data_IF_061259465263
#
_entry.id   IF_061259465263
#
_cell.length_a   1.000
_cell.length_b   1.000
_cell.length_c   1.000
_cell.angle_alpha   90.00
_cell.angle_beta   90.00
_cell.angle_gamma   90.00
#
_symmetry.space_group_name_H-M   'P 1'
#
loop_
_entity.id
_entity.type
_entity.pdbx_description
1 polymer ?
#
# COMPACT_ATOMS: atom_id res chain seq x y z
N UNK A 1 -7.25 -38.28 4.94
CA UNK A 1 -6.22 -38.03 5.09
C UNK A 1 -4.94 -38.06 6.04
N UNK A 2 -4.42 -38.98 6.40
CA UNK A 2 -3.69 -39.45 7.82
C UNK A 2 -2.24 -38.62 7.42
N UNK A 3 -1.89 -37.67 8.01
CA UNK A 3 -0.66 -37.53 8.57
C UNK A 3 0.51 -38.01 9.60
N UNK A 4 1.41 -38.92 9.22
CA UNK A 4 2.38 -39.60 10.07
C UNK A 4 3.26 -38.69 10.46
N UNK A 5 3.04 -38.76 11.80
CA UNK A 5 3.92 -38.17 12.91
C UNK A 5 5.56 -39.15 12.88
N UNK A 6 6.11 -38.47 12.71
CA UNK A 6 8.08 -39.24 12.79
C UNK A 6 8.69 -38.38 14.23
N UNK A 7 8.46 -39.51 15.31
CA UNK A 7 9.13 -39.52 16.53
C UNK A 7 10.35 -40.10 16.37
N UNK A 8 11.51 -38.48 16.69
CA UNK A 8 13.08 -38.86 16.62
C UNK A 8 13.29 -39.55 18.14
N UNK A 9 13.67 -40.54 18.33
CA UNK A 9 14.29 -41.40 19.30
C UNK A 9 16.00 -40.88 19.75
N UNK A 10 16.13 -40.19 20.59
CA UNK A 10 17.55 -39.44 21.05
C UNK A 10 17.85 -40.66 22.37
N UNK A 11 18.84 -41.02 21.66
CA UNK A 11 19.98 -42.36 22.08
C UNK A 11 20.69 -41.50 23.44
N UNK A 12 20.33 -42.02 24.42
CA UNK A 12 21.59 -41.70 25.61
C UNK A 12 22.76 -42.75 25.88
N UNK A 13 23.83 -42.38 25.70
CA UNK A 13 24.91 -43.25 25.72
C UNK A 13 25.62 -42.93 27.05
N UNK A 14 25.54 -43.48 27.97
CA UNK A 14 26.41 -44.18 29.36
C UNK A 14 27.79 -43.88 29.13
N UNK A 15 28.63 -43.96 29.29
CA UNK A 15 30.32 -44.15 29.16
C UNK A 15 30.90 -43.46 30.51
N UNK A 16 30.75 -44.91 31.17
CA UNK A 16 31.51 -45.11 32.86
C UNK A 16 32.97 -44.96 32.44
N UNK A 17 33.87 -44.05 33.28
CA UNK A 17 35.01 -44.28 33.20
C UNK A 17 35.71 -44.16 34.40
N UNK A 18 36.64 -44.92 35.21
CA UNK A 18 37.58 -44.98 36.12
C UNK A 18 38.46 -43.33 36.38
N UNK A 19 38.39 -43.08 37.78
CA UNK A 19 39.53 -42.78 38.55
C UNK A 19 40.64 -42.26 38.34
N UNK A 20 40.81 -40.99 38.70
CA UNK A 20 41.90 -40.58 39.08
C UNK A 20 41.84 -39.22 39.79
N UNK A 21 42.91 -38.93 40.63
CA UNK A 21 42.98 -38.27 41.78
C UNK A 21 43.02 -36.86 41.47
N UNK A 22 42.62 -36.02 42.91
CA UNK A 22 42.60 -34.80 43.16
C UNK A 22 43.42 -33.81 42.44
N UNK A 23 43.10 -33.24 41.47
CA UNK A 23 43.66 -31.81 41.46
C UNK A 23 43.54 -30.58 42.15
N UNK A 24 43.75 -29.78 42.71
CA UNK A 24 43.67 -28.64 43.63
C UNK A 24 43.05 -27.88 42.96
N UNK A 25 41.67 -27.46 43.27
CA UNK A 25 41.13 -26.47 43.18
C UNK A 25 41.39 -25.12 42.88
N UNK A 26 41.23 -24.83 41.44
CA UNK A 26 41.53 -23.19 40.72
C UNK A 26 40.66 -22.34 41.61
N UNK A 27 41.75 -20.99 41.95
CA UNK A 27 41.26 -19.89 42.68
C UNK A 27 40.47 -19.66 41.70
N UNK A 28 39.28 -19.07 42.88
CA UNK A 28 38.20 -18.13 42.14
C UNK A 28 38.37 -16.90 40.90
N UNK A 29 38.40 -16.84 39.85
CA UNK A 29 38.91 -15.80 38.48
C UNK A 29 37.95 -14.69 39.82
N UNK A 30 38.47 -13.44 39.29
CA UNK A 30 37.50 -12.25 39.96
C UNK A 30 36.38 -12.27 38.85
N UNK A 31 35.35 -12.05 39.24
CA UNK A 31 34.12 -11.78 38.50
C UNK A 31 34.46 -10.63 37.95
N UNK A 32 34.25 -10.12 36.51
CA UNK A 32 34.34 -9.19 35.79
C UNK A 32 33.53 -7.98 36.00
N UNK A 33 33.18 -6.79 36.58
CA UNK A 33 32.91 -5.93 37.13
C UNK A 33 31.37 -5.53 36.28
N UNK A 34 30.27 -5.73 35.98
CA UNK A 34 29.05 -5.20 35.36
C UNK A 34 29.42 -4.18 35.27
N UNK A 35 29.85 -4.13 33.26
CA UNK A 35 30.00 -3.05 32.32
C UNK A 35 28.10 -2.08 32.91
N UNK A 36 28.49 -0.58 33.02
CA UNK A 36 26.93 -0.20 32.98
C UNK A 36 26.03 -0.12 32.09
N UNK A 37 25.21 -0.71 32.03
CA UNK A 37 23.89 -0.78 30.63
C UNK A 37 24.50 1.03 30.35
N UNK A 38 24.09 0.79 28.40
CA UNK A 38 24.11 1.81 28.11
C UNK A 38 23.00 2.68 28.46
N UNK A 39 23.04 3.71 28.82
CA UNK A 39 22.15 4.39 29.02
C UNK A 39 20.92 4.47 27.93
N UNK A 40 19.78 4.61 28.09
CA UNK A 40 19.27 4.77 27.08
C UNK A 40 18.69 5.96 26.37
N UNK A 41 19.58 5.86 25.23
CA UNK A 41 19.06 7.28 24.34
C UNK A 41 18.27 7.52 23.94
N UNK A 42 17.76 9.18 24.50
CA UNK A 42 16.12 9.43 24.79
C UNK A 42 15.51 9.14 23.80
N UNK A 43 14.16 8.63 23.63
CA UNK A 43 13.50 8.70 22.60
C UNK A 43 13.21 9.84 22.21
N UNK A 44 13.15 10.05 20.56
CA UNK A 44 12.95 11.48 20.11
C UNK A 44 11.60 11.88 20.57
N UNK A 45 11.36 12.78 21.03
CA UNK A 45 9.65 13.74 21.50
C UNK A 45 9.33 13.33 19.68
N UNK A 46 7.93 12.53 20.60
CA UNK A 46 7.31 13.00 18.34
C UNK A 46 7.15 14.58 18.38
N UNK A 47 7.38 14.86 17.55
CA UNK A 47 7.54 16.62 17.26
C UNK A 47 5.92 17.06 17.76
N UNK A 48 5.67 18.06 18.25
CA UNK A 48 4.13 18.43 18.71
C UNK A 48 3.25 19.59 17.22
N UNK A 49 3.33 18.40 16.26
CA UNK A 49 3.03 18.91 15.25
C UNK A 49 1.27 18.64 14.99
N UNK A 50 0.29 19.46 15.04
CA UNK A 50 -0.89 19.44 15.17
C UNK A 50 -1.35 19.19 13.23
N UNK A 51 -0.20 19.06 12.51
CA UNK A 51 -0.57 18.83 10.92
C UNK A 51 0.56 18.35 10.37
N UNK A 52 -0.04 16.88 9.84
CA UNK A 52 1.34 16.72 8.85
C UNK A 52 1.07 16.43 7.14
N UNK A 53 -0.28 18.16 6.95
CA UNK A 53 -0.02 18.18 5.57
C UNK A 53 1.23 18.18 4.82
N UNK A 54 1.17 18.11 3.54
CA UNK A 54 2.67 18.37 3.21
C UNK A 54 3.64 16.97 3.32
N UNK A 55 3.60 16.49 3.84
CA UNK A 55 4.05 15.04 4.41
C UNK A 55 3.73 14.08 3.40
N UNK A 56 4.88 13.09 3.11
CA UNK A 56 4.78 12.03 2.11
C UNK A 56 4.20 10.88 3.19
N UNK A 57 3.31 10.30 2.58
CA UNK A 57 2.63 8.70 2.92
C UNK A 57 3.50 7.69 2.15
N UNK A 58 3.66 6.81 3.49
CA UNK A 58 4.54 5.73 2.64
C UNK A 58 3.65 4.42 2.72
N UNK A 59 3.18 3.82 2.29
CA UNK A 59 2.01 2.79 2.56
C UNK A 59 3.13 2.06 2.17
N UNK A 60 3.52 0.52 3.17
CA UNK A 60 4.06 -0.79 3.11
C UNK A 60 2.71 -2.18 3.00
N UNK A 61 2.64 -2.69 2.43
CA UNK A 61 0.97 -3.33 2.38
C UNK A 61 2.18 -5.11 2.52
N UNK A 62 1.71 -5.51 3.73
CA UNK A 62 1.75 -7.48 4.05
C UNK A 62 1.09 -7.76 3.10
N UNK A 63 2.12 -8.85 2.84
CA UNK A 63 1.35 -10.34 1.98
C UNK A 63 1.12 -11.05 3.15
N UNK A 64 -0.17 -11.67 2.99
CA UNK A 64 -0.38 -13.17 3.80
C UNK A 64 -0.02 -14.20 3.59
N UNK A 65 0.29 -14.48 2.30
CA UNK A 65 1.42 -15.65 1.72
C UNK A 65 2.60 -15.70 2.18
N UNK A 66 3.49 -14.66 2.69
CA UNK A 66 4.71 -14.76 3.15
C UNK A 66 4.53 -15.00 4.90
N UNK A 67 3.17 -14.61 5.02
CA UNK A 67 3.15 -14.80 6.90
C UNK A 67 3.03 -15.99 7.28
N UNK A 68 2.43 -16.91 6.60
CA UNK A 68 2.33 -18.40 6.27
C UNK A 68 3.53 -19.09 6.78
N UNK A 69 4.61 -18.75 5.81
CA UNK A 69 5.82 -19.09 5.72
C UNK A 69 6.74 -18.88 6.78
N UNK A 70 6.62 -17.90 7.78
CA UNK A 70 7.77 -17.16 8.43
C UNK A 70 7.15 -17.30 9.56
N UNK A 71 7.38 -18.10 10.40
CA UNK A 71 6.83 -17.92 12.21
C UNK A 71 7.26 -16.86 13.14
N UNK A 72 8.25 -15.90 12.41
CA UNK A 72 8.28 -14.97 13.23
C UNK A 72 7.54 -13.75 12.82
N UNK A 73 6.99 -13.43 12.07
CA UNK A 73 5.98 -12.89 11.21
C UNK A 73 6.93 -11.06 10.59
N UNK A 74 7.84 -10.90 11.10
CA UNK A 74 8.62 -9.62 11.10
C UNK A 74 8.80 -9.28 9.90
N UNK A 75 8.17 -8.24 9.58
CA UNK A 75 8.70 -7.54 8.39
C UNK A 75 7.68 -7.81 7.49
N UNK A 76 6.48 -8.21 7.66
CA UNK A 76 5.89 -8.95 6.50
C UNK A 76 4.35 -8.28 6.84
N UNK A 77 3.87 -7.93 7.74
CA UNK A 77 2.70 -6.67 8.45
C UNK A 77 2.51 -5.35 7.37
N UNK A 78 1.35 -5.07 7.25
CA UNK A 78 1.53 -3.92 6.61
C UNK A 78 2.08 -2.54 7.58
N UNK A 79 2.50 -1.69 7.21
CA UNK A 79 3.05 -0.40 7.90
C UNK A 79 3.04 0.88 7.11
N UNK A 80 2.56 1.64 7.93
CA UNK A 80 2.83 3.27 7.40
C UNK A 80 3.32 3.66 7.89
N UNK A 81 4.25 4.79 7.08
CA UNK A 81 5.72 5.99 7.49
C UNK A 81 4.99 7.47 7.73
N UNK A 82 5.61 8.09 7.74
CA UNK A 82 5.59 9.17 6.90
C UNK A 82 6.94 9.92 6.52
N UNK A 83 7.12 10.48 5.74
CA UNK A 83 8.16 11.43 5.59
C UNK A 83 7.96 12.70 5.21
N UNK A 84 8.71 13.34 6.30
CA UNK A 84 8.59 14.78 6.36
C UNK A 84 8.80 15.91 5.28
N UNK A 85 8.50 17.35 5.68
CA UNK A 85 7.79 17.62 4.36
C UNK A 85 9.34 18.53 3.36
N UNK A 86 10.70 18.08 3.73
CA UNK A 86 11.73 18.47 3.55
C UNK A 86 12.82 16.96 3.19
N UNK A 87 11.59 15.77 3.42
CA UNK A 87 11.71 14.89 2.98
C UNK A 87 13.20 13.95 3.75
N UNK A 88 13.72 14.32 4.82
CA UNK A 88 14.74 14.01 5.97
C UNK A 88 14.53 13.23 6.96
N UNK A 89 13.52 13.03 7.21
CA UNK A 89 12.88 12.44 8.42
C UNK A 89 11.75 11.01 8.37
N UNK A 90 11.86 9.67 8.68
CA UNK A 90 10.51 8.98 8.48
C UNK A 90 10.44 8.79 9.89
N UNK A 91 9.00 8.90 9.56
CA UNK A 91 7.90 8.88 11.57
C UNK A 91 7.03 7.55 10.88
N UNK A 92 7.49 6.59 11.83
CA UNK A 92 7.11 5.35 12.16
C UNK A 92 4.99 6.13 12.39
N UNK A 93 4.29 5.53 11.97
CA UNK A 93 2.60 5.70 12.39
C UNK A 93 2.29 4.51 12.71
N UNK A 94 2.28 3.25 11.85
CA UNK A 94 1.62 1.88 12.38
C UNK A 94 2.26 0.91 11.73
N UNK A 95 2.50 -0.17 13.01
CA UNK A 95 3.43 -1.29 12.41
C UNK A 95 2.53 -2.17 12.72
N UNK A 96 3.28 -3.43 13.06
CA UNK A 96 2.58 -4.44 13.67
C UNK A 96 3.35 -4.40 15.29
N UNK A 97 3.60 -3.27 15.30
CA UNK A 97 4.35 -3.04 16.72
C UNK A 97 3.84 -1.97 17.09
N UNK A 98 4.22 -1.51 18.31
CA UNK A 98 3.70 0.24 19.19
C UNK A 98 4.71 0.49 18.24
N UNK A 99 3.96 1.99 18.03
CA UNK A 99 4.95 3.32 17.47
C UNK A 99 5.06 4.45 18.55
N UNK A 100 5.83 5.48 18.22
CA UNK A 100 5.62 6.43 18.76
C UNK A 100 4.80 7.81 19.18
N UNK A 101 3.88 6.99 18.11
CA UNK A 101 2.32 7.77 17.83
C UNK A 101 1.15 7.22 18.41
N UNK A 102 1.39 5.80 18.10
CA UNK A 102 0.05 4.77 17.82
C UNK A 102 0.46 3.18 19.29
N UNK A 103 1.03 4.19 20.81
CA UNK A 103 1.41 3.32 21.88
C UNK A 103 0.72 2.40 22.43
N UNK A 104 -0.70 2.36 21.49
CA UNK A 104 -1.95 1.87 22.66
C UNK A 104 -1.99 0.24 21.58
N UNK A 105 -1.46 0.41 20.45
CA UNK A 105 -1.49 -0.67 18.99
C UNK A 105 -0.37 -1.65 19.63
N UNK A 106 -0.80 -2.76 20.28
CA UNK A 106 0.42 -3.89 20.46
C UNK A 106 -0.06 -4.83 19.59
N UNK A 107 0.66 -4.69 18.76
CA UNK A 107 0.17 -5.29 17.26
C UNK A 107 -0.14 -6.74 17.54
N UNK A 108 -1.02 -7.65 18.26
CA UNK A 108 -1.19 -8.70 18.41
C UNK A 108 -1.89 -9.59 17.82
N UNK A 109 -1.97 -8.61 16.09
CA UNK A 109 -2.11 -9.81 14.83
C UNK A 109 -1.99 -8.79 13.65
N UNK A 110 -1.42 -10.04 12.43
CA UNK A 110 -0.46 -9.17 11.56
C UNK A 110 -1.92 -8.89 10.50
N UNK A 111 -1.70 -7.38 9.90
CA UNK A 111 -3.00 -7.06 9.03
C UNK A 111 -1.84 -7.08 7.88
N UNK A 112 -2.87 -7.54 6.75
CA UNK A 112 -2.10 -7.81 5.30
C UNK A 112 -2.98 -7.56 4.49
N UNK A 113 -2.31 -7.02 3.04
CA UNK A 113 -3.39 -6.39 1.92
C UNK A 113 -3.83 -5.68 2.36
N UNK A 114 -4.41 -4.82 1.08
CA UNK A 114 -5.55 -4.09 1.44
C UNK A 114 -5.36 -2.43 1.26
N UNK A 115 -6.30 -1.68 1.44
CA UNK A 115 -5.89 0.03 1.05
C UNK A 115 -5.88 1.40 1.97
N UNK A 116 -5.31 1.76 1.54
CA UNK A 116 -5.01 3.08 2.36
C UNK A 116 -5.60 4.09 1.38
N UNK A 117 -6.20 5.10 2.01
CA UNK A 117 -7.10 6.06 1.32
C UNK A 117 -7.14 7.39 2.61
N UNK A 118 -7.15 8.42 1.74
CA UNK A 118 -7.51 9.77 2.51
C UNK A 118 -8.84 10.05 2.52
N UNK A 119 -9.89 9.76 4.01
CA UNK A 119 -10.84 10.65 4.21
C UNK A 119 -11.26 11.58 4.76
N UNK A 120 -11.13 12.68 4.30
CA UNK A 120 -11.32 14.20 5.45
C UNK A 120 -10.48 14.38 6.46
N UNK A 121 -10.87 14.20 7.86
CA UNK A 121 -10.38 14.21 9.00
C UNK A 121 -9.86 12.91 9.09
N UNK A 122 -9.55 12.16 8.45
CA UNK A 122 -9.35 10.72 8.33
C UNK A 122 -8.40 9.92 7.45
N UNK A 123 -7.61 9.66 7.89
CA UNK A 123 -6.78 8.37 7.20
C UNK A 123 -6.94 6.49 7.75
N UNK A 124 -7.39 6.45 6.49
CA UNK A 124 -7.82 5.26 6.57
C UNK A 124 -7.55 4.04 6.14
N UNK A 125 -6.96 2.76 6.53
CA UNK A 125 -6.40 1.81 6.66
C UNK A 125 -7.72 0.83 6.33
N UNK A 126 -8.16 0.01 5.40
CA UNK A 126 -9.03 -1.44 5.20
C UNK A 126 -8.35 -2.55 5.22
N UNK A 127 -7.90 -3.25 5.97
CA UNK A 127 -7.33 -4.27 5.87
C UNK A 127 -7.66 -5.28 5.54
N UNK A 128 -7.11 -6.19 4.35
CA UNK A 128 -7.90 -7.48 4.02
C UNK A 128 -7.73 -8.37 4.54
N UNK A 129 -6.79 -8.90 5.21
CA UNK A 129 -6.54 -10.04 6.38
C UNK A 129 -6.21 -9.36 7.49
N UNK A 130 -7.10 -10.35 9.15
CA UNK A 130 -6.53 -9.69 10.29
C UNK A 130 -6.64 -11.65 10.54
N UNK A 131 -5.35 -11.82 10.71
CA UNK A 131 -4.57 -12.37 11.39
C UNK A 131 -4.66 -12.63 12.98
N UNK A 132 -5.14 -11.13 13.52
CA UNK A 132 -5.14 -11.45 15.17
C UNK A 132 -5.87 -12.69 15.83
N UNK A 133 -6.58 -13.47 15.19
CA UNK A 133 -6.99 -14.62 15.44
C UNK A 133 -7.14 -15.74 14.56
N UNK A 134 -7.33 -16.84 15.17
CA UNK A 134 -7.24 -18.31 14.37
C UNK A 134 -8.54 -18.01 13.02
N UNK A 135 -9.41 -16.80 13.59
CA UNK A 135 -10.72 -16.75 12.21
C UNK A 135 -10.00 -16.04 11.03
N UNK A 136 -9.96 -17.28 9.91
CA UNK A 136 -9.19 -16.81 8.79
C UNK A 136 -10.06 -15.49 7.74
N UNK A 137 -11.46 -15.04 8.26
CA UNK A 137 -12.16 -15.06 7.34
C UNK A 137 -13.01 -13.34 8.28
N UNK A 138 -11.61 -12.60 9.14
CA UNK A 138 -11.69 -11.24 9.32
C UNK A 138 -11.20 -10.27 8.35
N UNK A 139 -11.64 -8.84 8.21
CA UNK A 139 -10.97 -8.06 7.43
C UNK A 139 -11.06 -6.82 8.83
N UNK A 140 -9.83 -5.93 8.60
CA UNK A 140 -9.89 -4.88 9.97
C UNK A 140 -9.79 -3.16 9.33
N UNK A 141 -10.76 -2.50 9.75
CA UNK A 141 -10.34 -1.09 9.67
C UNK A 141 -10.14 -0.10 10.15
N UNK A 142 -8.81 0.51 10.22
CA UNK A 142 -8.34 1.43 11.17
C UNK A 142 -8.63 2.81 10.41
N UNK A 143 -8.84 3.55 11.42
CA UNK A 143 -8.94 5.29 11.24
C UNK A 143 -7.71 5.93 12.11
N UNK A 144 -7.69 6.72 11.70
CA UNK A 144 -6.13 7.47 12.00
C UNK A 144 -6.93 8.96 12.01
N UNK A 145 -6.81 9.86 13.16
CA UNK A 145 -6.56 10.96 12.62
C UNK A 145 -5.67 11.82 12.39
N UNK A 146 -6.14 12.11 10.80
CA UNK A 146 -5.49 12.95 10.28
C UNK A 146 -4.07 14.25 10.78
N UNK A 147 -4.50 14.83 11.30
CA UNK A 147 -3.61 15.62 12.33
C UNK A 147 -2.61 15.33 13.18
N UNK A 148 -2.99 13.84 14.01
CA UNK A 148 -2.44 13.56 14.74
C UNK A 148 -1.94 12.01 14.49
N UNK A 149 -2.14 11.67 13.00
CA UNK A 149 -1.72 10.62 12.69
C UNK A 149 -2.15 9.60 13.92
N UNK A 150 -2.88 9.66 15.27
CA UNK A 150 -3.25 8.67 16.07
C UNK A 150 -4.34 7.75 15.39
N UNK A 151 -4.14 6.34 16.06
CA UNK A 151 -5.38 5.64 15.66
C UNK A 151 -6.75 6.22 17.12
N UNK A 152 -7.71 6.00 16.30
CA UNK A 152 -8.80 6.72 16.42
C UNK A 152 -10.29 5.63 16.71
N UNK A 153 -10.12 4.28 15.55
CA UNK A 153 -11.10 3.69 15.24
C UNK A 153 -10.06 2.34 14.91
N UNK A 154 -10.41 0.92 15.63
CA UNK A 154 -10.17 0.07 15.16
C UNK A 154 -11.10 -1.09 15.33
N UNK A 155 -11.29 -1.40 14.06
CA UNK A 155 -13.28 -2.33 13.94
C UNK A 155 -12.51 -3.64 13.00
N UNK A 156 -12.86 -4.76 14.31
CA UNK A 156 -13.39 -6.14 13.08
C UNK A 156 -14.28 -6.00 12.35
N UNK A 157 -13.90 -6.67 10.85
CA UNK A 157 -15.07 -6.61 9.91
C UNK A 157 -15.43 -8.17 9.66
N UNK A 158 -16.23 -8.67 10.11
CA UNK A 158 -16.97 -9.96 9.47
C UNK A 158 -17.96 -9.65 8.22
N UNK A 159 -18.51 -10.95 7.48
CA UNK A 159 -19.66 -10.50 6.77
C UNK A 159 -20.95 -11.11 6.91
N UNK A 160 -21.90 -10.05 7.21
CA UNK A 160 -23.34 -10.79 8.25
C UNK A 160 -23.54 -11.98 7.99
N UNK A 161 -23.44 -12.64 6.85
CA UNK A 161 -24.09 -13.42 6.13
C UNK A 161 -23.21 -14.77 5.56
N UNK A 162 -21.68 -15.04 5.80
CA UNK A 162 -20.92 -15.43 5.14
C UNK A 162 -19.23 -15.35 5.35
N UNK A 163 -18.23 -16.22 4.70
CA UNK A 163 -16.84 -15.99 5.38
C UNK A 163 -16.31 -15.52 4.41
N UNK A 164 -16.50 -14.13 3.89
CA UNK A 164 -15.64 -13.75 2.90
C UNK A 164 -15.02 -12.22 2.98
N UNK A 165 -13.87 -12.03 2.90
CA UNK A 165 -13.36 -10.69 3.29
C UNK A 165 -13.07 -9.84 2.34
N UNK A 166 -13.07 -8.39 3.10
CA UNK A 166 -13.65 -7.10 2.64
C UNK A 166 -12.23 -7.32 0.96
N UNK A 167 -13.18 -6.68 -0.29
CA UNK A 167 -12.65 -6.75 -1.41
C UNK A 167 -12.27 -4.87 -2.00
N UNK A 168 -13.08 -4.56 -1.45
CA UNK A 168 -13.15 -3.44 -1.65
C UNK A 168 -13.65 -2.30 -0.66
N UNK A 169 -13.39 -0.82 -0.62
CA UNK A 169 -13.95 -0.38 -0.34
C UNK A 169 -13.61 1.30 -0.44
N UNK A 170 -14.35 2.22 -0.04
CA UNK A 170 -14.09 3.24 0.02
C UNK A 170 -14.95 4.30 1.51
N UNK A 171 -14.12 5.28 1.89
CA UNK A 171 -14.42 5.93 3.45
C UNK A 171 -15.12 6.98 2.85
N UNK A 172 -15.96 8.11 3.79
CA UNK A 172 -16.67 9.48 3.52
C UNK A 172 -15.74 9.74 4.84
N UNK A 173 -15.93 11.64 4.84
CA UNK A 173 -14.94 12.41 5.43
C UNK A 173 -15.46 12.20 7.07
N UNK A 174 -17.12 11.58 7.34
CA UNK A 174 -17.71 11.06 8.88
C UNK A 174 -16.54 9.87 9.01
N UNK A 175 -15.94 9.33 8.11
CA UNK A 175 -15.69 7.58 8.48
C UNK A 175 -16.62 6.58 8.21
N UNK A 176 -17.64 7.29 7.61
CA UNK A 176 -18.93 6.35 6.72
C UNK A 176 -18.09 5.41 5.73
N UNK A 177 -18.07 4.36 5.75
CA UNK A 177 -17.32 3.13 4.89
C UNK A 177 -18.08 2.22 4.60
N UNK A 178 -18.04 1.88 3.02
CA UNK A 178 -18.50 1.50 1.87
C UNK A 178 -18.14 0.03 1.72
N UNK A 179 -18.45 -0.94 1.34
CA UNK A 179 -17.22 -2.31 1.93
C UNK A 179 -18.41 -3.02 0.62
N UNK A 180 -17.69 -3.53 -0.31
CA UNK A 180 -17.97 -4.78 -0.85
C UNK A 180 -16.94 -6.29 -0.34
N UNK A 181 -17.93 -7.13 0.01
CA UNK A 181 -16.99 -9.11 0.35
C UNK A 181 -16.84 -9.35 -1.55
N UNK A 182 -18.11 -9.77 -1.98
CA UNK A 182 -18.21 -10.18 -3.13
C UNK A 182 -19.35 -9.76 -4.53
N UNK A 183 -19.88 -10.02 -5.58
CA UNK A 183 -20.65 -9.55 -6.16
C UNK A 183 -21.60 -9.41 -5.89
N UNK A 184 -22.17 -9.53 -4.46
CA UNK A 184 -23.41 -9.39 -4.22
C UNK A 184 -23.61 -8.50 -3.11
N UNK A 185 -22.70 -8.79 -2.37
CA UNK A 185 -22.40 -8.63 -1.09
C UNK A 185 -22.06 -7.06 -0.44
N UNK A 186 -22.52 -6.23 -0.36
CA UNK A 186 -22.16 -4.87 -0.51
C UNK A 186 -22.98 -4.01 0.70
N UNK A 187 -22.29 -3.41 1.38
CA UNK A 187 -22.36 -3.08 2.57
C UNK A 187 -22.37 -0.88 2.68
N UNK A 188 -22.88 -0.54 3.99
CA UNK A 188 -22.14 0.60 4.38
C UNK A 188 -22.10 0.33 6.03
N UNK A 189 -21.10 0.76 6.12
CA UNK A 189 -20.63 0.58 7.62
C UNK A 189 -21.28 1.75 8.60
N UNK A 190 -21.57 1.66 9.67
CA UNK A 190 -21.30 3.18 10.77
C UNK A 190 -19.86 2.62 11.97
N UNK A 191 -18.84 3.85 11.75
CA UNK A 191 -17.90 3.45 12.42
C UNK A 191 -17.78 3.30 13.61
N UNK A 192 -18.90 4.33 13.86
CA UNK A 192 -19.30 4.12 15.89
C UNK A 192 -19.73 3.21 16.66
N UNK A 193 -20.52 3.19 15.31
CA UNK A 193 -21.87 1.76 16.19
C UNK A 193 -21.05 0.06 15.74
N UNK A 194 -20.51 0.19 14.34
CA UNK A 194 -20.28 -1.39 14.09
C UNK A 194 -20.70 -2.01 13.19
N UNK A 195 -22.32 -0.76 12.65
CA UNK A 195 -23.44 -1.53 12.38
C UNK A 195 -23.23 -1.31 10.63
N UNK A 196 -23.58 -2.30 10.19
CA UNK A 196 -23.66 -3.02 8.53
C UNK A 196 -25.42 -2.70 7.87
N UNK A 197 -25.50 -1.90 6.93
CA UNK A 197 -26.57 -2.19 6.24
C UNK A 197 -26.29 -2.01 4.57
N UNK A 198 -27.36 -3.00 4.39
CA UNK A 198 -26.57 -3.45 3.08
C UNK A 198 -27.39 -2.63 2.05
N UNK A 199 -26.73 -2.21 1.01
CA UNK A 199 -26.52 -1.22 -0.17
C UNK A 199 -27.79 -2.00 -1.27
N UNK A 200 -28.33 -1.07 -1.83
CA UNK A 200 -29.49 -1.68 -2.69
C UNK A 200 -28.90 -1.00 -4.31
N UNK A 201 -29.64 -1.48 -5.34
CA UNK A 201 -29.27 -0.77 -6.63
C UNK A 201 -27.54 -1.13 -7.10
N UNK A 202 -26.89 -1.56 -6.43
CA UNK A 202 -25.66 -2.54 -7.03
C UNK A 202 -25.59 -3.94 -7.38
N UNK A 203 -24.83 -4.28 -8.18
CA UNK A 203 -24.02 -5.78 -8.24
C UNK A 203 -22.94 -5.80 -8.75
N UNK A 204 -22.67 -7.32 -8.78
CA UNK A 204 -21.50 -7.57 -9.88
C UNK A 204 -20.03 -7.26 -9.24
N UNK A 205 -19.13 -7.79 -9.64
CA UNK A 205 -17.56 -7.83 -9.65
C UNK A 205 -17.31 -6.45 -9.51
N UNK A 206 -16.91 -5.62 -8.57
CA UNK A 206 -15.69 -4.61 -8.13
C UNK A 206 -14.72 -4.92 -8.65
N UNK A 207 -14.12 -3.52 -9.47
CA UNK A 207 -12.60 -4.20 -10.25
C UNK A 207 -11.50 -3.23 -8.95
N UNK A 208 -12.58 -2.14 -8.34
CA UNK A 208 -11.74 -1.19 -7.30
C UNK A 208 -13.21 -0.67 -6.85
N UNK A 209 -12.43 0.90 -5.90
CA UNK A 209 -13.70 1.39 -5.13
C UNK A 209 -12.73 2.91 -4.97
N UNK A 210 -13.33 3.99 -5.02
CA UNK A 210 -12.71 5.17 -4.87
C UNK A 210 -13.77 6.22 -4.25
N UNK A 211 -13.24 7.33 -3.37
CA UNK A 211 -14.65 8.37 -3.04
C UNK A 211 -13.65 9.76 -3.16
N UNK A 212 -14.35 10.60 -3.32
CA UNK A 212 -13.93 12.07 -3.37
C UNK A 212 -15.47 12.84 -2.70
N UNK A 213 -14.57 13.46 -1.48
CA UNK A 213 -15.63 14.75 -0.76
C UNK A 213 -16.98 14.00 -0.66
N UNK A 214 -18.08 14.33 -0.97
CA UNK A 214 -19.69 13.63 -0.88
C UNK A 214 -19.70 12.12 -2.09
N UNK A 215 -19.08 11.79 -2.56
CA UNK A 215 -19.16 11.27 -3.43
C UNK A 215 -18.22 9.76 -3.70
N UNK A 216 -18.78 8.64 -3.21
CA UNK A 216 -18.21 7.17 -3.52
C UNK A 216 -18.55 6.54 -4.92
N UNK A 217 -17.98 5.85 -5.24
CA UNK A 217 -17.85 5.01 -6.46
C UNK A 217 -17.15 3.22 -6.13
N UNK A 218 -18.04 2.35 -6.73
CA UNK A 218 -17.91 1.04 -7.13
C UNK A 218 -17.82 1.01 -8.59
N UNK A 219 -16.08 0.82 -8.95
CA UNK A 219 -16.04 0.26 -10.36
C UNK A 219 -16.31 -1.41 -10.98
N UNK A 220 -17.24 -1.59 -11.47
CA UNK A 220 -17.91 -3.02 -11.70
C UNK A 220 -17.16 -3.14 -13.37
N UNK A 221 -16.84 -4.69 -13.07
CA UNK A 221 -15.82 -5.08 -14.29
C UNK A 221 -16.75 -5.16 -15.28
N UNK A 222 -18.02 -6.39 -15.48
CA UNK A 222 -18.53 -6.28 -16.56
C UNK A 222 -19.86 -5.71 -17.20
N UNK A 223 -20.11 -4.18 -16.02
CA UNK A 223 -20.93 -3.66 -16.15
C UNK A 223 -20.57 -2.31 -16.91
N UNK A 224 -19.43 -2.17 -17.35
CA UNK A 224 -18.80 -0.87 -18.32
C UNK A 224 -19.20 0.24 -17.24
N UNK A 225 -19.61 0.67 -15.66
CA UNK A 225 -20.00 1.27 -15.24
C UNK A 225 -19.46 1.42 -13.77
N UNK A 226 -19.75 2.82 -13.22
CA UNK A 226 -19.37 3.28 -12.38
C UNK A 226 -20.81 3.32 -11.02
N UNK A 227 -20.66 2.42 -10.32
CA UNK A 227 -21.93 2.83 -9.01
C UNK A 227 -21.33 3.96 -7.99
N UNK A 228 -22.17 4.90 -8.65
CA UNK A 228 -22.20 6.35 -7.32
C UNK A 228 -22.84 6.59 -6.18
N UNK A 229 -22.73 6.05 -5.05
CA UNK A 229 -22.79 6.76 -4.12
C UNK A 229 -23.11 8.23 -2.97
N UNK A 230 -24.10 8.62 -3.15
CA UNK A 230 -23.48 10.00 -1.97
C UNK A 230 -23.74 9.92 -0.97
N UNK A 231 -23.20 10.75 -0.16
CA UNK A 231 -22.75 10.33 1.38
C UNK A 231 -23.66 10.08 2.19
N UNK A 232 -24.30 9.32 3.02
CA UNK A 232 -25.09 8.99 3.80
C UNK A 232 -25.83 7.87 2.56
N UNK A 233 -26.14 7.97 1.29
CA UNK A 233 -27.20 6.89 0.90
C UNK A 233 -26.80 5.41 0.80
N UNK A 234 -27.89 4.83 0.66
CA UNK A 234 -27.47 2.93 0.74
C UNK A 234 -28.01 2.61 -0.69
N UNK A 235 -28.61 3.44 -1.58
CA UNK A 235 -29.17 3.31 -2.56
C UNK A 235 -27.84 3.72 -4.09
N UNK A 236 -27.63 3.09 -4.97
CA UNK A 236 -26.57 3.14 -5.90
C UNK A 236 -27.06 3.91 -7.32
N UNK A 237 -26.72 4.97 -7.92
CA UNK A 237 -26.63 5.31 -8.99
C UNK A 237 -25.97 4.72 -10.43
N UNK A 238 -25.98 3.72 -10.91
CA UNK A 238 -25.22 3.26 -12.44
C UNK A 238 -24.75 4.92 -12.93
N UNK A 239 -24.05 4.38 -13.48
CA UNK A 239 -23.07 5.98 -14.33
C UNK A 239 -21.97 5.04 -15.17
N UNK A 240 -22.38 5.24 -16.44
CA UNK A 240 -22.27 3.99 -17.41
C UNK A 240 -21.09 5.13 -18.07
N UNK A 241 -20.09 3.98 -18.67
CA UNK A 241 -18.48 4.41 -18.59
C UNK A 241 -18.65 3.86 -20.24
N UNK A 242 -18.28 5.02 -21.24
CA UNK A 242 -18.21 4.71 -22.86
C UNK A 242 -17.09 3.56 -22.98
N UNK A 243 -17.35 2.66 -22.66
CA UNK A 243 -15.82 1.50 -22.99
C UNK A 243 -16.09 1.06 -24.37
N UNK A 244 -16.56 1.46 -25.51
CA UNK A 244 -16.74 0.85 -26.60
C UNK A 244 -16.70 -0.82 -26.62
N UNK A 245 -17.30 -1.34 -25.55
CA UNK A 245 -17.44 -3.03 -25.58
C UNK A 245 -16.54 -3.48 -24.85
N UNK A 246 -15.21 -2.42 -24.09
CA UNK A 246 -14.69 -3.46 -23.49
C UNK A 246 -15.20 -3.57 -22.00
N UNK A 247 -13.51 -4.07 -21.03
CA UNK A 247 -14.59 -4.08 -20.20
C UNK A 247 -13.15 -3.67 -18.84
N UNK A 248 -14.30 -2.68 -17.50
CA UNK A 248 -12.99 -2.47 -16.61
C UNK A 248 -11.84 -3.60 -16.09
N UNK A 249 -10.94 -3.31 -16.52
CA UNK A 249 -9.84 -4.14 -15.82
C UNK A 249 -9.31 -4.35 -15.17
N UNK A 250 -8.75 -2.82 -14.45
CA UNK A 250 -7.96 -1.87 -13.35
C UNK A 250 -8.01 -0.46 -13.01
N UNK A 251 -8.26 -0.14 -12.21
CA UNK A 251 -8.00 0.78 -11.89
C UNK A 251 -6.64 1.77 -10.65
N UNK A 252 -6.23 2.86 -11.44
CA UNK A 252 -5.02 3.66 -10.53
C UNK A 252 -5.91 5.09 -9.97
N UNK A 253 -5.91 4.72 -8.42
CA UNK A 253 -6.24 6.25 -7.54
C UNK A 253 -5.23 7.23 -7.40
N UNK A 254 -5.65 8.56 -8.07
CA UNK A 254 -4.61 9.85 -7.74
C UNK A 254 -5.44 10.80 -7.47
N UNK A 255 -5.70 10.80 -5.91
CA UNK A 255 -6.95 11.65 -5.09
C UNK A 255 -8.29 12.19 -5.97
N UNK A 256 -8.43 13.25 -6.19
CA UNK A 256 -10.24 13.53 -7.01
C UNK A 256 -9.93 12.59 -8.19
N UNK A 257 -9.21 11.91 -8.96
CA UNK A 257 -9.27 11.25 -9.97
C UNK A 257 -8.66 9.86 -9.81
N UNK A 258 -9.08 9.17 -11.02
CA UNK A 258 -8.99 7.91 -11.42
C UNK A 258 -8.33 7.63 -12.63
N UNK A 259 -7.53 6.66 -12.69
CA UNK A 259 -7.12 6.04 -14.47
C UNK A 259 -7.63 4.78 -14.16
N UNK A 260 -9.07 4.79 -14.89
CA UNK A 260 -9.52 3.56 -15.37
C UNK A 260 -9.00 2.58 -16.58
N UNK A 261 -7.98 1.28 -16.95
CA UNK A 261 -7.69 0.63 -18.10
C UNK A 261 -8.94 -0.41 -17.95
N UNK A 262 -9.00 -0.44 -19.52
CA UNK A 262 -10.08 -1.14 -20.40
C UNK A 262 -8.72 -2.58 -20.86
N UNK A 263 -10.10 -3.75 -21.16
CA UNK A 263 -9.23 -4.86 -21.89
C UNK A 263 -9.04 -4.60 -23.16
N UNK A 264 -8.99 -3.73 -23.89
CA UNK A 264 -8.17 -3.18 -24.81
C UNK A 264 -7.04 -2.17 -24.55
N UNK A 265 -6.77 -2.11 -23.37
CA UNK A 265 -5.55 -1.28 -23.01
C UNK A 265 -5.86 -0.13 -22.78
N UNK A 266 -7.09 0.34 -23.33
CA UNK A 266 -7.26 2.33 -23.08
C UNK A 266 -7.47 2.50 -21.87
N UNK A 267 -6.91 3.74 -21.47
CA UNK A 267 -7.19 4.41 -20.25
C UNK A 267 -8.32 5.62 -20.20
N UNK A 268 -8.77 5.64 -19.25
CA UNK A 268 -9.83 6.83 -19.27
C UNK A 268 -9.77 7.32 -17.65
N UNK A 269 -9.43 8.79 -18.09
CA UNK A 269 -9.31 9.57 -17.00
C UNK A 269 -10.63 10.15 -16.36
N UNK A 270 -11.09 9.67 -15.34
CA UNK A 270 -11.95 9.93 -14.42
C UNK A 270 -12.03 10.52 -13.65
N UNK A 271 -13.29 11.83 -13.50
CA UNK A 271 -13.00 12.37 -12.14
C UNK A 271 -14.05 12.03 -11.32
N UNK A 272 -14.00 12.01 -9.93
CA UNK A 272 -14.46 11.59 -8.82
C UNK A 272 -15.75 12.78 -8.72
N UNK A 273 -15.26 14.06 -8.28
CA UNK A 273 -16.09 15.15 -8.30
C UNK A 273 -17.39 15.30 -8.93
N UNK A 274 -17.17 14.88 -10.55
CA UNK A 274 -18.23 14.98 -11.44
C UNK A 274 -18.84 13.95 -11.94
N UNK A 275 -17.98 12.47 -11.59
CA UNK A 275 -18.61 11.57 -12.34
C UNK A 275 -18.34 11.50 -13.73
N UNK A 276 -17.58 12.07 -14.62
CA UNK A 276 -17.45 11.82 -15.74
C UNK A 276 -15.84 11.81 -16.45
N UNK A 277 -16.01 10.90 -17.37
CA UNK A 277 -14.66 10.69 -17.94
C UNK A 277 -14.45 11.91 -18.71
N UNK A 278 -12.53 12.29 -18.22
CA UNK A 278 -12.23 13.83 -18.58
C UNK A 278 -11.29 13.35 -20.24
N UNK A 279 -10.96 12.36 -19.99
CA UNK A 279 -10.22 12.03 -21.51
C UNK A 279 -10.04 10.39 -21.32
N UNK A 280 -10.25 10.46 -22.69
CA UNK A 280 -9.36 9.09 -23.29
C UNK A 280 -8.16 8.67 -23.99
N UNK A 281 -7.20 7.93 -23.88
CA UNK A 281 -5.95 7.55 -24.89
C UNK A 281 -5.47 6.38 -24.42
N UNK A 282 -4.38 6.03 -24.98
CA UNK A 282 -3.59 5.47 -25.41
C UNK A 282 -1.76 5.12 -25.22
N UNK A 283 -1.27 4.57 -24.92
CA UNK A 283 -0.08 5.00 -24.26
C UNK A 283 1.35 3.57 -24.83
N UNK A 284 1.64 4.43 -25.56
CA UNK A 284 2.96 3.52 -26.45
C UNK A 284 3.95 2.74 -25.55
N UNK A 285 3.95 2.85 -23.95
CA UNK A 285 4.54 1.87 -23.41
C UNK A 285 2.89 2.11 -22.06
N UNK A 286 2.73 0.92 -21.59
CA UNK A 286 1.46 0.74 -20.94
C UNK A 286 1.96 1.09 -19.83
N UNK A 287 0.84 1.67 -18.78
CA UNK A 287 1.50 1.56 -17.13
C UNK A 287 0.83 -0.05 -16.47
N UNK A 288 2.38 0.45 -16.23
CA UNK A 288 2.80 -1.34 -15.49
C UNK A 288 1.65 -1.55 -13.98
N UNK A 289 2.31 -0.91 -12.67
CA UNK A 289 1.70 -0.82 -11.39
C UNK A 289 1.13 0.02 -10.48
N UNK A 290 1.84 1.09 -11.09
CA UNK A 290 1.45 3.13 -10.59
C UNK A 290 1.62 3.64 -11.27
N UNK A 291 0.89 4.55 -11.02
CA UNK A 291 0.97 5.98 -11.89
C UNK A 291 0.25 7.30 -10.82
N UNK A 292 0.97 8.19 -10.98
CA UNK A 292 0.48 9.41 -10.09
C UNK A 292 0.18 10.40 -11.58
N UNK A 293 -0.36 11.68 -11.07
CA UNK A 293 -0.09 12.83 -11.67
C UNK A 293 -0.05 14.09 -11.09
N UNK A 294 0.56 15.15 -12.08
CA UNK A 294 0.82 16.11 -11.54
C UNK A 294 -0.91 16.90 -11.70
N UNK A 295 -1.74 17.44 -10.83
CA UNK A 295 -3.20 18.07 -11.70
C UNK A 295 -2.94 19.08 -11.51
N UNK A 296 -1.88 19.85 -12.13
CA UNK A 296 -1.50 21.52 -12.39
C UNK A 296 -1.65 21.30 -14.06
N UNK A 297 -0.59 19.91 -14.77
CA UNK A 297 -0.33 20.42 -15.65
C UNK A 297 -1.14 18.85 -16.43
N UNK A 298 -1.52 17.95 -15.83
CA UNK A 298 -2.37 17.16 -16.48
C UNK A 298 -0.81 16.22 -16.62
N UNK A 299 -0.37 16.17 -15.92
CA UNK A 299 1.25 15.12 -16.85
C UNK A 299 1.21 14.22 -16.02
N UNK A 300 1.41 12.87 -16.48
CA UNK A 300 0.94 11.61 -15.45
C UNK A 300 2.39 10.78 -15.39
N UNK A 301 2.95 10.38 -14.53
CA UNK A 301 4.28 9.38 -13.90
C UNK A 301 3.48 7.93 -13.62
N UNK A 302 4.56 7.04 -14.53
CA UNK A 302 4.30 5.76 -14.24
C UNK A 302 5.44 4.90 -14.41
N UNK A 303 4.98 3.97 -13.43
CA UNK A 303 5.75 2.78 -13.78
C UNK A 303 5.49 1.93 -14.53
N UNK A 304 7.08 1.48 -16.22
CA UNK A 304 6.08 1.39 -17.08
C UNK A 304 6.05 -0.60 -16.77
N UNK A 305 6.04 -1.21 -18.17
CA UNK A 305 5.95 -3.09 -18.37
C UNK A 305 4.63 -3.66 -18.32
N UNK A 306 4.73 -4.60 -19.00
CA UNK A 306 3.23 -5.32 -17.85
C UNK A 306 3.98 -5.98 -16.93
N UNK A 307 3.31 -6.23 -15.42
CA UNK A 307 4.09 -7.07 -15.16
C UNK A 307 3.96 -8.68 -15.52
N UNK A 308 5.33 -8.96 -15.57
CA UNK A 308 6.00 -10.37 -16.45
C UNK A 308 6.57 -11.04 -14.90
N UNK A 309 5.52 -12.35 -14.68
CA UNK A 309 5.83 -13.09 -13.53
C UNK A 309 7.69 -14.18 -13.61
N UNK A 310 8.07 -14.00 -14.97
CA UNK A 310 9.17 -14.49 -15.69
C UNK A 310 10.46 -13.61 -15.50
N UNK A 311 10.53 -12.56 -15.05
CA UNK A 311 12.10 -11.32 -15.46
C UNK A 311 11.30 -10.03 -15.61
N UNK A 312 12.33 -9.17 -14.68
CA UNK A 312 12.25 -7.97 -14.75
C UNK A 312 12.46 -7.25 -16.06
N UNK A 313 11.99 -7.07 -16.86
CA UNK A 313 12.50 -6.43 -18.33
C UNK A 313 12.82 -4.93 -18.05
N UNK A 314 14.14 -4.29 -18.37
CA UNK A 314 14.39 -2.82 -17.77
C UNK A 314 13.15 -2.23 -18.10
N UNK A 315 12.33 -2.07 -18.93
CA UNK A 315 10.98 -1.67 -18.69
C UNK A 315 9.88 -1.54 -17.15
N UNK A 316 10.24 -2.48 -16.94
CA UNK A 316 9.29 -2.77 -15.78
C UNK A 316 10.17 -1.64 -14.25
N UNK A 317 11.61 -2.05 -14.79
CA UNK A 317 12.05 -0.52 -13.87
C UNK A 317 12.27 1.02 -14.36
N UNK A 318 11.51 1.15 -15.09
CA UNK A 318 11.93 2.67 -15.54
C UNK A 318 9.90 3.45 -15.37
N UNK A 319 10.55 4.89 -14.68
CA UNK A 319 9.63 5.60 -14.88
C UNK A 319 9.29 6.29 -16.31
N UNK A 320 7.88 6.43 -16.52
CA UNK A 320 7.69 7.07 -17.77
C UNK A 320 6.92 8.23 -17.47
N UNK A 321 6.86 9.36 -18.47
CA UNK A 321 5.83 10.08 -18.61
C UNK A 321 5.37 10.34 -19.65
N UNK A 322 3.60 11.10 -19.52
CA UNK A 322 2.82 11.62 -20.70
C UNK A 322 2.07 12.63 -20.15
N UNK A 323 1.33 13.18 -21.42
CA UNK A 323 0.56 14.59 -21.04
C UNK A 323 -0.66 14.59 -21.39
N UNK A 324 -1.54 14.58 -20.90
CA UNK A 324 -3.20 13.95 -20.76
C UNK A 324 -3.93 15.46 -21.09
N UNK A 325 -4.32 15.56 -22.74
CA UNK A 325 -5.06 16.95 -22.68
C UNK A 325 -6.04 16.67 -22.78
N UNK A 326 -6.50 17.38 -21.70
CA UNK A 326 -8.37 16.94 -20.79
C UNK A 326 -9.18 18.42 -21.95
N UNK A 327 -8.84 18.99 -22.91
CA UNK A 327 -9.79 19.54 -23.88
C UNK A 327 -10.19 19.29 -24.89
N UNK A 328 -9.98 18.14 -25.49
CA UNK A 328 -10.07 17.52 -26.68
C UNK A 328 -11.38 16.69 -26.05
N UNK A 329 -12.35 15.70 -27.01
CA UNK A 329 -13.71 15.79 -26.95
C UNK A 329 -13.16 13.82 -26.42
N UNK A 330 -14.01 13.39 -25.31
CA UNK A 330 -13.87 12.17 -24.98
C UNK A 330 -14.28 11.29 -25.83
N UNK A 331 -14.37 11.54 -27.21
CA UNK A 331 -15.33 10.09 -28.02
C UNK A 331 -13.73 10.41 -29.18
N UNK A 332 -12.74 11.18 -28.71
CA UNK A 332 -11.70 11.28 -29.40
C UNK A 332 -10.52 10.36 -28.74
N UNK A 333 -9.74 9.25 -28.97
CA UNK A 333 -9.00 8.09 -28.33
C UNK A 333 -7.18 9.12 -28.82
N UNK A 334 -6.97 9.69 -27.78
CA UNK A 334 -5.16 10.12 -27.69
C UNK A 334 -4.37 8.99 -28.02
N UNK A 335 -3.59 9.25 -28.91
CA UNK A 335 -2.21 8.40 -29.14
C UNK A 335 -1.08 9.20 -28.53
N UNK A 336 -0.65 8.58 -27.01
CA UNK A 336 0.22 9.24 -26.53
C UNK A 336 1.25 8.47 -26.45
N UNK A 337 2.44 9.11 -26.71
CA UNK A 337 3.58 9.03 -26.74
C UNK A 337 4.50 8.84 -25.13
N UNK A 338 4.76 7.54 -24.58
CA UNK A 338 5.39 7.54 -23.46
C UNK A 338 7.07 8.26 -23.62
N UNK A 339 7.12 9.05 -22.32
CA UNK A 339 8.91 9.57 -22.57
C UNK A 339 9.50 8.79 -21.67
N UNK A 340 10.51 8.17 -21.90
CA UNK A 340 11.32 7.55 -20.63
C UNK A 340 11.89 8.88 -19.35
N UNK A 341 11.80 8.74 -18.23
CA UNK A 341 12.15 9.98 -17.41
C UNK A 341 13.79 9.43 -16.68
N UNK A 342 13.73 7.65 -16.23
CA UNK A 342 14.75 7.72 -15.46
C UNK A 342 14.46 5.99 -15.41
N UNK A 343 15.37 5.63 -15.33
CA UNK A 343 15.57 3.47 -15.46
C UNK A 343 16.43 3.34 -13.93
N UNK A 344 16.24 2.82 -13.01
CA UNK A 344 16.40 2.06 -11.78
C UNK A 344 17.64 1.13 -12.52
N UNK A 345 19.07 1.11 -11.97
CA UNK A 345 20.00 0.56 -12.14
C UNK A 345 19.90 -1.13 -12.18
N UNK A 346 19.82 -1.74 -13.05
CA UNK A 346 18.87 -3.10 -12.36
C UNK A 346 19.92 -4.14 -12.17
N UNK A 347 19.38 -5.40 -11.22
CA UNK A 347 20.43 -6.81 -11.00
C UNK A 347 20.03 -7.33 -12.23
N UNK A 348 21.49 -8.50 -13.20
CA UNK A 348 20.94 -9.14 -13.90
C UNK A 348 19.68 -10.14 -13.49
N UNK A 349 19.59 -10.43 -14.58
CA UNK A 349 18.43 -11.17 -15.27
C UNK A 349 18.13 -12.70 -14.46
N UNK A 350 18.73 -12.94 -13.48
CA UNK A 350 19.30 -14.59 -13.01
C UNK A 350 18.88 -14.23 -11.56
N UNK A 351 17.66 -13.26 -10.99
CA UNK A 351 17.57 -12.59 -9.37
C UNK A 351 15.98 -12.65 -9.39
N UNK A 352 15.33 -12.23 -10.54
CA UNK A 352 14.39 -11.67 -10.58
C UNK A 352 13.09 -13.08 -10.87
N UNK A 353 12.90 -13.95 -9.70
CA UNK A 353 11.99 -15.04 -9.87
C UNK A 353 10.57 -14.46 -9.39
N UNK A 354 10.04 -13.10 -8.96
CA UNK A 354 9.00 -12.78 -8.06
C UNK A 354 9.08 -11.19 -8.59
N UNK A 355 9.46 -10.88 -9.90
CA UNK A 355 8.89 -9.55 -10.86
C UNK A 355 9.46 -8.30 -9.94
N UNK A 356 9.81 -7.45 -10.88
CA UNK A 356 10.14 -5.76 -9.98
C UNK A 356 9.15 -5.04 -9.58
N UNK A 357 8.58 -4.87 -8.30
CA UNK A 357 7.59 -4.30 -7.82
C UNK A 357 7.98 -2.68 -7.56
N UNK A 358 7.34 -1.78 -8.47
CA UNK A 358 7.58 0.16 -8.39
C UNK A 358 6.36 0.51 -8.05
N UNK A 359 6.78 1.45 -7.36
CA UNK A 359 5.38 2.65 -6.79
C UNK A 359 6.29 3.85 -7.41
N UNK A 360 5.11 4.78 -8.07
CA UNK A 360 5.37 6.07 -8.34
C UNK A 360 4.71 6.87 -7.65
N UNK A 361 5.03 8.03 -7.13
CA UNK A 361 4.29 9.10 -6.48
C UNK A 361 5.06 10.44 -7.01
N UNK A 362 3.89 11.50 -6.55
CA UNK A 362 4.35 12.89 -7.00
C UNK A 362 4.30 14.07 -5.80
N UNK A 363 5.38 14.74 -5.59
CA UNK A 363 5.62 15.68 -4.32
C UNK A 363 5.24 16.97 -5.23
N UNK A 364 4.13 17.60 -4.61
CA UNK A 364 3.80 18.88 -5.84
C UNK A 364 4.71 20.05 -4.98
N UNK A 365 5.52 20.01 -3.98
CA UNK A 365 6.18 21.01 -3.23
C UNK A 365 7.54 21.02 -3.89
N UNK A 366 8.26 20.13 -3.49
CA UNK A 366 9.46 19.72 -3.98
C UNK A 366 9.40 19.42 -5.44
N UNK A 367 8.38 19.23 -6.38
CA UNK A 367 8.56 19.06 -7.64
C UNK A 367 9.53 17.73 -8.55
N UNK A 368 9.03 16.85 -7.30
CA UNK A 368 9.71 15.98 -7.55
C UNK A 368 8.63 14.27 -7.66
N UNK A 369 9.45 13.31 -7.88
CA UNK A 369 8.66 12.01 -7.80
C UNK A 369 9.74 11.26 -6.74
N UNK A 370 8.73 10.49 -5.98
CA UNK A 370 8.95 9.58 -5.03
C UNK A 370 8.42 8.21 -5.87
N UNK A 371 9.63 7.55 -5.92
CA UNK A 371 10.05 5.84 -6.62
C UNK A 371 10.01 4.80 -5.35
N UNK A 372 9.39 4.26 -5.44
CA UNK A 372 9.64 2.91 -4.23
C UNK A 372 9.84 1.84 -4.75
N UNK A 373 10.75 0.79 -4.87
CA UNK A 373 11.23 -0.44 -5.65
C UNK A 373 11.82 -1.37 -3.94
N UNK A 374 11.51 -2.67 -4.75
CA UNK A 374 12.16 -3.48 -3.91
C UNK A 374 13.18 -4.04 -4.49
N UNK A 375 14.37 -3.81 -3.50
CA UNK A 375 15.45 -4.52 -4.18
C UNK A 375 15.95 -5.92 -3.49
N UNK A 376 15.19 -6.75 -4.44
CA UNK A 376 15.18 -8.36 -3.61
C UNK A 376 16.89 -8.55 -3.83
N UNK A 377 17.23 -8.65 -2.80
CA UNK A 377 18.58 -9.41 -2.52
C UNK A 377 18.99 -10.97 -2.59
N UNK A 378 20.32 -11.45 -3.28
CA UNK A 378 20.50 -12.85 -3.40
C UNK A 378 19.42 -14.02 -2.71
N UNK A 379 19.01 -14.56 -3.03
CA UNK A 379 18.49 -15.89 -2.07
C UNK A 379 19.35 -16.22 -0.99
N UNK A 380 18.94 -16.28 -0.01
CA UNK A 380 19.23 -17.29 1.56
C UNK A 380 18.11 -17.30 2.05
N UNK A 381 18.00 -18.18 2.97
CA UNK A 381 16.74 -18.68 4.08
C UNK A 381 16.33 -17.05 4.37
N UNK A 382 16.83 -16.10 4.68
CA UNK A 382 16.28 -14.72 5.48
C UNK A 382 16.43 -14.03 4.40
N UNK A 383 15.60 -13.73 3.39
CA UNK A 383 15.08 -12.93 2.43
C UNK A 383 14.65 -11.49 3.50
N UNK A 384 15.35 -10.83 3.66
CA UNK A 384 15.50 -9.62 3.93
C UNK A 384 16.27 -8.80 2.55
N UNK A 385 14.70 -8.54 1.99
CA UNK A 385 14.20 -7.87 0.73
C UNK A 385 14.67 -6.45 1.38
N UNK A 386 14.98 -5.54 0.88
CA UNK A 386 15.25 -3.80 1.58
C UNK A 386 14.35 -3.20 0.32
N UNK A 387 13.12 -2.60 0.43
CA UNK A 387 12.15 -1.93 0.25
C UNK A 387 13.33 -0.06 -0.31
N UNK A 388 13.64 0.31 -1.26
CA UNK A 388 14.09 1.48 -1.05
C UNK A 388 12.82 2.76 -1.45
N UNK A 389 13.08 3.93 -1.05
CA UNK A 389 12.72 5.03 -1.94
C UNK A 389 14.02 5.88 -2.45
N UNK A 390 13.55 6.43 -3.53
CA UNK A 390 13.97 7.46 -4.43
C UNK A 390 13.35 8.77 -4.41
N UNK A 391 14.20 9.67 -4.19
CA UNK A 391 13.36 10.90 -4.73
C UNK A 391 13.98 11.77 -6.11
N UNK A 392 13.27 11.90 -6.58
CA UNK A 392 13.54 11.88 -7.96
C UNK A 392 13.33 13.50 -8.22
N UNK A 393 14.53 14.52 -8.33
CA UNK A 393 14.23 15.98 -8.74
C UNK A 393 13.83 15.87 -10.53
N UNK A 394 12.73 16.46 -10.82
CA UNK A 394 12.52 16.55 -12.26
C UNK A 394 13.08 17.60 -12.83
N UNK A 395 13.44 17.24 -14.27
CA UNK A 395 13.98 18.48 -14.88
C UNK A 395 12.96 19.87 -14.95
N UNK A 396 13.72 20.93 -14.54
CA UNK A 396 12.68 22.33 -15.07
C UNK A 396 12.93 22.84 -16.55
N UNK A 397 13.80 22.17 -16.87
CA UNK A 397 13.90 21.91 -18.79
C UNK A 397 14.28 21.57 -19.55
N UNK A 398 13.91 21.09 -21.09
CA UNK A 398 13.82 20.24 -21.90
C UNK A 398 15.29 19.56 -21.80
N UNK A 399 16.61 20.03 -21.51
CA UNK A 399 17.67 19.70 -21.71
C UNK A 399 18.46 18.56 -20.32
N UNK A 400 18.08 19.34 -19.31
CA UNK A 400 18.40 18.61 -18.35
C UNK A 400 17.42 16.95 -17.85
N UNK A 401 18.49 16.52 -17.55
CA UNK A 401 18.04 14.92 -16.88
C UNK A 401 17.33 14.94 -15.73
N UNK A 402 16.15 13.94 -15.04
CA UNK A 402 16.10 13.83 -13.84
C UNK A 402 17.40 13.40 -13.42
N UNK A 403 17.49 13.72 -11.67
CA UNK A 403 18.53 14.05 -10.54
C UNK A 403 18.06 12.74 -9.68
N UNK A 404 18.64 12.49 -8.94
CA UNK A 404 18.74 11.72 -7.70
C UNK A 404 19.15 12.30 -6.80
N UNK A 405 18.20 12.87 -5.86
CA UNK A 405 18.06 13.90 -4.63
C UNK A 405 18.63 13.26 -3.50
N UNK A 406 18.01 11.58 -3.38
CA UNK A 406 18.57 10.79 -1.93
C UNK A 406 17.57 9.80 -2.06
N UNK A 407 18.26 8.65 -1.16
CA UNK A 407 17.37 7.34 -1.26
C UNK A 407 17.48 7.05 0.40
N UNK A 408 16.40 6.38 0.34
CA UNK A 408 16.68 6.05 1.88
C UNK A 408 15.87 4.64 1.54
N UNK A 409 16.02 3.76 2.72
CA UNK A 409 16.26 2.66 2.72
C UNK A 409 14.98 2.56 4.04
N UNK A 410 13.81 1.56 3.17
CA UNK A 410 12.41 1.47 4.17
C UNK A 410 12.68 0.41 5.31
N UNK A 411 13.88 -0.71 5.14
CA UNK A 411 13.45 -1.74 6.05
C UNK A 411 12.35 -2.37 6.35
N UNK A 412 11.96 -2.77 4.88
CA UNK A 412 10.22 -3.74 4.65
C UNK A 412 10.71 -4.72 3.97
N UNK A 413 10.29 -5.80 4.13
CA UNK A 413 10.35 -7.25 3.61
C UNK A 413 8.97 -6.92 2.11
N UNK A 414 8.48 -6.31 2.18
CA UNK A 414 7.18 -5.96 0.96
C UNK A 414 7.02 -4.50 0.48
N UNK A 415 5.96 -4.69 -0.84
CA UNK A 415 6.16 -3.77 -1.31
C UNK A 415 5.38 -2.31 -1.04
N UNK A 416 5.91 -1.08 -1.35
CA UNK A 416 5.06 -0.04 -0.65
C UNK A 416 3.90 -0.13 -1.46
N UNK A 417 2.34 0.30 -1.60
CA UNK A 417 1.17 -0.24 -2.27
C UNK A 417 0.86 1.69 -2.12
N UNK A 418 1.32 2.40 -1.82
CA UNK A 418 0.94 3.46 -1.72
C UNK A 418 2.42 4.76 -1.21
N UNK A 419 2.30 5.72 -2.42
CA UNK A 419 3.07 6.96 -2.07
C UNK A 419 2.18 8.20 -2.54
N UNK A 420 1.92 8.68 -1.53
CA UNK A 420 1.40 9.94 -1.69
C UNK A 420 1.54 10.94 -1.20
N UNK A 421 0.94 12.54 -1.26
CA UNK A 421 1.84 13.54 -0.35
C UNK A 421 0.37 13.49 0.11
N UNK A 422 0.34 14.12 2.03
CA UNK A 422 -1.04 15.06 2.52
C UNK A 422 -1.70 15.85 1.78
N UNK A 423 -2.27 16.21 1.23
CA UNK A 423 -3.00 17.17 0.92
C UNK A 423 -3.63 18.44 1.74
N UNK A 424 -3.50 19.60 1.44
CA UNK A 424 -4.22 20.51 2.29
C UNK A 424 -5.75 20.38 2.76
N UNK A 425 -6.51 20.57 3.79
CA UNK A 425 -7.86 20.11 4.12
C UNK A 425 -8.54 20.80 2.70
N UNK A 426 -9.67 20.41 2.41
CA UNK A 426 -10.72 21.44 1.48
C UNK A 426 -11.24 22.37 2.49
N UNK A 427 -10.91 23.24 2.57
CA UNK A 427 -11.94 25.02 2.79
C UNK A 427 -13.43 24.13 2.89
N UNK A 428 -14.43 24.15 3.65
CA UNK A 428 -15.50 23.93 4.08
C UNK A 428 -16.03 25.11 3.40
#
# INVERSE_FOLDING_TARGET
MNYRIYSVALALSLLTACGDKPTPLPQPTPTPTPTPAPTPTPEPTPPAYKDYEGYTLIFNQGLASVLTSQPDGVGVASSLSLLDREAKTLLPVFSNKATPLNKEYDGQGYLCEGTLSEAGDYLVYMAKYDFTDDSEHASRLLLFDRRTMRLTKNLRITQPDGDEWVRHSFTFDDGTTYLSFDKKHFYRLNPETGKMTALTGIFGYPTGAASWQDKGYFFVRYESAAFVFDKGSTAARKVPIALSGAQIKEIFRMGAQVILRDTANRYYLFDLATGKVLAVFTLSEPIGRSVTIDPATHRIYYSGGTPNLNGAEAKERSVYTATIDTSRPTSEVQGLTSQLLYTIAGRTEADNRQGFKMQVGYHPDLKALMVSYLDQGRSGPLLHDLTKLLLLQLPTTPSESVKELRTFDLHYASDVSLLSVIRPRPTK
#
